data_IF_941178163156
#
_entry.id   IF_941178163156
#
_cell.length_a   1.000
_cell.length_b   1.000
_cell.length_c   1.000
_cell.angle_alpha   90.00
_cell.angle_beta   90.00
_cell.angle_gamma   90.00
#
_symmetry.space_group_name_H-M   'P 1'
#
loop_
_entity.id
_entity.type
_entity.pdbx_description
1 polymer ?
#
# COMPACT_ATOMS: atom_id res chain seq x y z
N UNK A 1 7.73 8.20 8.29
CA UNK A 1 8.61 7.41 6.97
C UNK A 1 9.37 8.55 6.62
N UNK A 2 10.32 8.21 6.57
CA UNK A 2 11.99 9.08 6.15
C UNK A 2 12.09 9.20 4.85
N UNK A 3 12.78 9.77 3.68
CA UNK A 3 12.97 9.95 2.58
C UNK A 3 13.39 8.42 1.73
N UNK A 4 14.88 8.43 2.71
CA UNK A 4 15.55 6.90 2.61
C UNK A 4 14.22 5.75 2.17
N UNK A 5 13.39 5.67 3.28
CA UNK A 5 12.63 4.44 3.45
C UNK A 5 11.41 4.30 2.42
N UNK A 6 10.93 5.47 2.06
CA UNK A 6 10.38 5.72 0.75
C UNK A 6 10.90 5.12 -0.69
N UNK A 7 12.23 5.51 -0.68
CA UNK A 7 13.13 5.08 -2.17
C UNK A 7 13.30 3.85 -2.15
N UNK A 8 13.80 3.26 -0.90
CA UNK A 8 13.51 1.75 -1.08
C UNK A 8 12.35 0.91 -0.83
N UNK A 9 11.23 1.42 -0.30
CA UNK A 9 10.02 1.06 -0.60
C UNK A 9 9.47 1.26 -2.20
N UNK A 10 9.92 2.31 -2.82
CA UNK A 10 9.62 2.63 -4.20
C UNK A 10 10.66 1.17 -4.97
N UNK A 11 11.75 1.32 -4.56
CA UNK A 11 12.81 0.11 -5.37
C UNK A 11 12.38 -0.93 -5.33
N UNK A 12 11.75 -1.06 -4.27
CA UNK A 12 11.18 -3.16 -4.15
C UNK A 12 9.82 -3.09 -5.07
N UNK A 13 9.00 -1.52 -4.89
CA UNK A 13 7.35 -1.74 -5.77
C UNK A 13 7.75 -1.97 -7.04
N UNK A 14 8.89 -1.17 -7.54
CA UNK A 14 9.47 -1.01 -8.91
C UNK A 14 10.16 -2.49 -9.22
N UNK A 15 11.01 -3.13 -8.75
CA UNK A 15 11.44 -4.67 -9.17
C UNK A 15 10.02 -5.22 -8.98
N UNK A 16 9.53 -5.65 -7.99
CA UNK A 16 8.15 -6.20 -8.18
C UNK A 16 7.08 -6.38 -8.96
N UNK A 17 7.17 -5.04 -9.35
CA UNK A 17 6.55 -5.24 -10.77
C UNK A 17 7.62 -5.26 -12.23
N UNK A 18 8.53 -4.72 -12.35
CA UNK A 18 9.27 -5.32 -13.69
C UNK A 18 9.62 -6.60 -13.83
N UNK A 19 9.84 -7.06 -12.65
CA UNK A 19 10.03 -9.11 -12.59
C UNK A 19 8.53 -10.05 -13.34
N UNK A 20 7.33 -9.01 -13.29
CA UNK A 20 6.37 -9.34 -13.47
C UNK A 20 5.84 -9.16 -14.96
N UNK A 21 6.11 -8.00 -15.33
CA UNK A 21 5.16 -7.62 -16.63
C UNK A 21 6.33 -6.78 -17.42
N UNK A 22 6.83 -6.99 -18.53
CA UNK A 22 7.69 -6.78 -19.43
C UNK A 22 7.69 -5.29 -20.07
N UNK A 23 6.14 -5.21 -20.56
CA UNK A 23 5.50 -3.75 -21.72
C UNK A 23 4.68 -3.35 -21.00
N UNK A 24 3.18 -3.38 -20.17
CA UNK A 24 2.00 -2.71 -19.88
C UNK A 24 2.23 -3.37 -18.36
N UNK A 25 2.27 -1.93 -17.61
CA UNK A 25 1.53 -2.76 -15.79
C UNK A 25 0.32 -2.22 -15.92
N UNK A 26 -0.59 -3.32 -15.18
CA UNK A 26 -1.75 -2.49 -14.64
C UNK A 26 -1.74 -1.71 -13.79
N UNK A 27 -2.40 -0.46 -13.55
CA UNK A 27 -2.69 0.31 -12.42
C UNK A 27 -2.60 -0.65 -10.99
N UNK A 28 -3.50 -0.97 -11.11
CA UNK A 28 -4.31 -1.99 -10.32
C UNK A 28 -2.61 -2.61 -9.10
N UNK A 29 -2.22 -3.38 -10.26
CA UNK A 29 -0.96 -3.86 -9.75
C UNK A 29 -0.15 -3.26 -8.37
N UNK A 30 0.59 -2.31 -9.69
CA UNK A 30 1.38 -0.96 -8.46
C UNK A 30 0.26 -0.58 -7.65
N UNK A 31 -0.53 -0.42 -7.26
CA UNK A 31 -1.45 0.23 -5.97
C UNK A 31 -1.63 -0.91 -4.69
N UNK A 32 -1.42 -2.21 -4.99
CA UNK A 32 -1.75 -3.36 -4.46
C UNK A 32 -0.12 -3.74 -3.76
N UNK A 33 1.00 -3.66 -5.04
CA UNK A 33 2.55 -3.65 -4.02
C UNK A 33 2.46 -2.58 -3.67
N UNK A 34 2.05 -1.20 -3.66
CA UNK A 34 2.22 0.25 -2.49
C UNK A 34 1.75 -0.18 -1.47
N UNK A 35 -0.04 -0.88 -1.61
CA UNK A 35 -0.51 -1.32 -0.43
C UNK A 35 0.22 -1.75 0.73
N UNK A 36 1.11 -2.90 0.09
CA UNK A 36 1.44 -4.24 0.12
C UNK A 36 2.70 -3.71 1.70
N UNK A 37 3.55 -2.92 0.52
CA UNK A 37 5.12 -2.07 1.17
C UNK A 37 4.38 -1.40 2.37
N UNK A 38 3.60 -0.32 2.26
CA UNK A 38 3.48 0.28 2.95
C UNK A 38 3.00 -0.48 4.67
N UNK A 39 1.93 -1.60 4.40
CA UNK A 39 1.41 -2.07 5.41
C UNK A 39 2.61 -2.75 6.35
N UNK A 40 3.42 -3.16 5.75
CA UNK A 40 4.82 -3.60 6.22
C UNK A 40 5.68 -2.06 7.08
N UNK A 41 5.92 -1.25 6.39
CA UNK A 41 6.52 0.04 6.70
C UNK A 41 6.13 0.65 7.93
N UNK A 42 4.77 0.87 7.33
CA UNK A 42 3.62 2.43 8.54
C UNK A 42 2.17 1.95 8.07
N UNK A 43 1.54 1.45 9.61
CA UNK A 43 0.33 1.31 9.44
C UNK A 43 -0.87 2.67 9.32
N UNK A 44 0.29 3.59 9.80
CA UNK A 44 -0.97 4.87 9.46
C UNK A 44 -0.71 5.37 7.90
N UNK A 45 0.04 5.11 7.66
CA UNK A 45 0.41 5.82 5.61
C UNK A 45 0.06 4.70 4.91
N UNK A 46 -0.03 3.40 5.39
CA UNK A 46 -1.13 2.05 4.82
C UNK A 46 -2.48 3.10 4.62
N UNK A 47 -3.27 2.60 6.28
CA UNK A 47 -5.09 3.48 6.18
C UNK A 47 -4.88 4.59 4.96
N UNK A 48 -3.77 5.61 5.52
CA UNK A 48 -4.11 6.69 4.55
C UNK A 48 -4.28 6.72 2.79
N UNK A 49 -3.30 5.51 2.49
CA UNK A 49 -3.23 5.07 0.89
C UNK A 49 -4.35 4.51 0.61
N UNK A 50 -4.78 3.45 1.37
CA UNK A 50 -5.78 2.66 1.11
C UNK A 50 -7.14 3.16 1.49
N UNK A 51 -7.33 4.56 1.87
CA UNK A 51 -8.54 5.47 2.09
C UNK A 51 -8.97 6.09 0.75
N UNK A 52 -8.19 6.08 -0.15
CA UNK A 52 -8.25 7.10 -1.03
C UNK A 52 -8.20 5.67 -2.50
N UNK A 53 -7.56 4.27 -2.58
CA UNK A 53 -6.71 3.52 -3.47
C UNK A 53 -8.41 2.80 -3.15
N UNK A 54 -9.17 2.56 -2.24
CA UNK A 54 -9.98 1.45 -2.04
C UNK A 54 -11.56 2.28 -1.92
N UNK A 55 -11.36 3.85 -1.90
CA UNK A 55 -12.72 4.86 -2.38
C UNK A 55 -13.43 5.00 -0.72
N UNK A 56 -13.22 4.79 -0.37
CA UNK A 56 -13.27 4.96 1.62
C UNK A 56 -14.37 6.22 1.68
N UNK A 57 -15.99 5.86 1.86
CA UNK A 57 -16.41 6.57 1.89
C UNK A 57 -17.71 6.93 3.04
N UNK A 58 -17.24 6.58 4.41
CA UNK A 58 -17.45 6.88 5.57
C UNK A 58 -16.29 6.41 6.42
N UNK A 59 -16.48 6.95 7.76
CA UNK A 59 -15.57 6.62 8.76
C UNK A 59 -15.87 5.01 9.41
N UNK A 60 -16.35 4.73 9.63
CA UNK A 60 -16.67 3.42 9.06
C UNK A 60 -15.67 2.18 8.47
N UNK A 61 -15.58 2.96 7.27
CA UNK A 61 -14.51 2.16 6.55
C UNK A 61 -12.95 1.98 6.99
N UNK A 62 -12.94 3.62 7.79
CA UNK A 62 -11.15 3.61 8.58
C UNK A 62 -11.64 2.93 9.28
N UNK A 63 -12.52 2.42 10.81
CA UNK A 63 -12.30 1.62 11.45
C UNK A 63 -11.96 0.29 11.31
N UNK A 64 -12.71 -0.02 10.37
CA UNK A 64 -13.09 -1.88 10.17
C UNK A 64 -11.28 -1.74 9.45
N UNK A 65 -10.58 -0.75 8.55
CA UNK A 65 -9.78 -1.12 8.36
C UNK A 65 -8.60 -1.23 9.19
N UNK A 66 -8.31 -0.32 10.10
CA UNK A 66 -7.92 -0.20 11.46
C UNK A 66 -8.21 -1.79 11.98
N UNK A 67 -9.06 -1.99 12.07
CA UNK A 67 -9.33 -3.49 13.35
C UNK A 67 -9.03 -4.68 12.98
N UNK A 68 -8.59 -4.20 11.25
CA UNK A 68 -7.95 -5.38 10.41
C UNK A 68 -6.50 -5.38 10.63
N UNK A 69 -5.81 -4.69 11.21
CA UNK A 69 -4.37 -4.10 11.40
C UNK A 69 -4.21 -4.97 12.49
N UNK A 70 -5.04 -4.66 13.40
CA UNK A 70 -5.28 -4.94 14.95
C UNK A 70 -5.01 -6.48 15.35
N UNK A 71 -6.10 -6.62 14.22
CA UNK A 71 -6.55 -8.48 14.40
C UNK A 71 -5.04 -9.53 13.96
N UNK A 72 -4.03 -8.25 12.79
CA UNK A 72 -3.04 -9.44 12.06
C UNK A 72 -2.12 -9.33 13.08
N UNK A 73 -1.77 -8.94 14.41
CA UNK A 73 -1.00 -9.21 14.97
C UNK A 73 -0.70 -10.32 16.01
#
# INVERSE_FOLDING_TARGET
ISLEQMEELLDRVVRQVTDKYEHEIPADVIGRALMEELRKLDEVAYVRFASVYRRFQEATDFVHEVKKLEDAK
#
